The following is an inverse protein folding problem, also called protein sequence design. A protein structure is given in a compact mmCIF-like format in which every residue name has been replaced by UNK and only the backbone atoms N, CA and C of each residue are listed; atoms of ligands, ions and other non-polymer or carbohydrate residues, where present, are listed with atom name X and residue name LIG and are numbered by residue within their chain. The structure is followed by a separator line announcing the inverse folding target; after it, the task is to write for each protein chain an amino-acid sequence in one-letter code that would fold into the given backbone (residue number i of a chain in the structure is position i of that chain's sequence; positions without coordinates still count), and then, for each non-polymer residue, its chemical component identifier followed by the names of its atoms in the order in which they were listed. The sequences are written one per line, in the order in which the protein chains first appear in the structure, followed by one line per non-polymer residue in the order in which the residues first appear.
data_IF_613232199878
#
_entry.id   IF_613232199878
#
_cell.length_a   1.000
_cell.length_b   1.000
_cell.length_c   1.000
_cell.angle_alpha   90.00
_cell.angle_beta   90.00
_cell.angle_gamma   90.00
#
_symmetry.space_group_name_H-M   'P 1'
#
loop_
_entity.id
_entity.type
_entity.pdbx_description
1 polymer ?
#
# COMPACT_ATOMS: atom_id res chain seq x y z
N UNK A 1 11.06 -12.54 -36.58
CA UNK A 1 10.20 -12.76 -35.20
C UNK A 1 11.70 -12.55 -33.94
N UNK A 2 12.18 -11.88 -33.16
CA UNK A 2 13.16 -11.55 -32.37
C UNK A 2 12.69 -12.39 -31.32
N UNK A 3 13.84 -13.30 -31.07
CA UNK A 3 13.23 -14.08 -29.46
C UNK A 3 13.76 -13.09 -28.38
N UNK A 4 12.57 -12.86 -27.82
CA UNK A 4 12.31 -12.79 -26.59
C UNK A 4 13.25 -13.28 -25.46
N UNK A 5 14.22 -12.69 -24.97
CA UNK A 5 14.97 -13.42 -24.04
C UNK A 5 15.31 -12.72 -22.82
N UNK A 6 14.97 -13.52 -21.14
CA UNK A 6 14.80 -13.11 -20.30
C UNK A 6 16.21 -12.56 -19.60
N UNK A 7 16.41 -11.75 -18.81
CA UNK A 7 17.53 -11.21 -18.23
C UNK A 7 17.86 -12.71 -17.13
N UNK A 8 19.21 -13.29 -17.46
CA UNK A 8 19.58 -14.44 -16.66
C UNK A 8 20.22 -14.62 -16.05
N UNK A 9 20.23 -12.71 -15.04
CA UNK A 9 21.43 -12.88 -13.66
C UNK A 9 20.70 -12.49 -12.84
N UNK A 10 21.58 -12.91 -11.76
CA UNK A 10 20.69 -13.06 -9.95
C UNK A 10 20.93 -11.34 -9.68
N UNK A 11 22.12 -10.85 -9.95
CA UNK A 11 22.72 -9.43 -9.54
C UNK A 11 20.99 -8.07 -10.41
N UNK A 12 20.60 -7.19 -9.44
CA UNK A 12 20.11 -6.24 -10.39
C UNK A 12 20.89 -5.27 -10.29
N UNK A 13 21.31 -4.55 -11.40
CA UNK A 13 22.50 -3.01 -11.73
C UNK A 13 21.15 -2.22 -12.39
N UNK A 14 21.12 -1.23 -11.47
CA UNK A 14 20.09 -0.39 -12.34
C UNK A 14 18.76 -1.03 -13.09
N UNK A 15 18.24 -1.15 -11.89
CA UNK A 15 16.56 -1.96 -11.62
C UNK A 15 15.82 -0.92 -12.86
N UNK A 16 15.17 -1.32 -13.83
CA UNK A 16 13.82 -1.17 -14.34
C UNK A 16 12.78 -0.66 -14.08
N UNK A 17 12.74 -1.84 -12.81
CA UNK A 17 11.49 -2.39 -12.16
C UNK A 17 11.36 -1.48 -11.05
N UNK A 18 10.54 -0.74 -10.76
CA UNK A 18 9.65 -0.04 -9.23
C UNK A 18 8.77 -0.69 -8.38
N UNK A 19 8.61 -1.01 -7.76
CA UNK A 19 8.05 -1.40 -6.38
C UNK A 19 6.19 -1.73 -7.02
N UNK A 20 5.66 -2.49 -6.89
CA UNK A 20 3.96 -2.77 -6.97
C UNK A 20 3.28 -1.88 -5.64
N UNK A 21 3.45 -1.79 -4.67
CA UNK A 21 3.03 -1.06 -3.68
C UNK A 21 2.84 0.47 -3.99
N UNK A 22 4.36 1.41 -4.89
CA UNK A 22 3.93 2.54 -5.30
C UNK A 22 2.96 2.67 -6.53
N UNK A 23 2.89 1.73 -7.53
CA UNK A 23 1.60 1.07 -8.27
C UNK A 23 0.20 1.44 -8.46
N UNK A 24 0.43 0.68 -7.05
CA UNK A 24 -1.13 0.55 -6.13
C UNK A 24 -1.10 1.84 -5.70
N UNK A 25 -0.42 2.93 -5.20
CA UNK A 25 -0.68 4.03 -4.15
C UNK A 25 -1.19 4.95 -5.45
N UNK A 26 -0.47 5.01 -6.88
CA UNK A 26 -1.01 5.93 -7.85
C UNK A 26 -1.70 5.44 -8.30
N UNK A 27 -2.43 4.43 -8.18
CA UNK A 27 -4.12 4.16 -8.74
C UNK A 27 -4.93 4.87 -7.54
N UNK A 28 -4.70 4.88 -6.26
CA UNK A 28 -5.30 5.49 -5.03
C UNK A 28 -5.38 6.79 -5.14
N UNK A 29 -4.12 7.07 -5.74
CA UNK A 29 -4.04 9.11 -5.62
C UNK A 29 -4.67 10.29 -7.12
N UNK A 30 -5.51 8.80 -7.83
CA UNK A 30 -5.75 9.29 -8.83
C UNK A 30 -8.00 9.67 -8.52
N UNK A 31 -8.23 8.97 -7.22
CA UNK A 31 -9.30 9.18 -7.17
C UNK A 31 -9.69 10.19 -6.00
N UNK A 32 -10.44 10.92 -6.03
CA UNK A 32 -10.54 12.42 -5.31
C UNK A 32 -11.12 12.01 -4.19
N UNK A 33 -10.07 12.52 -3.38
CA UNK A 33 -10.82 12.23 -1.69
C UNK A 33 -9.62 11.18 -0.94
N UNK A 34 -8.87 10.73 -2.09
CA UNK A 34 -8.69 9.19 -1.19
C UNK A 34 -7.04 9.44 -0.94
N UNK A 35 -6.70 8.50 0.27
CA UNK A 35 -5.85 8.11 0.76
C UNK A 35 -4.75 7.15 0.82
N UNK A 36 -4.27 6.83 -0.12
CA UNK A 36 -3.13 6.02 0.10
C UNK A 36 -2.67 5.14 1.28
N UNK A 37 -2.74 3.85 1.50
CA UNK A 37 -2.21 3.51 2.68
C UNK A 37 -1.00 2.35 2.98
N UNK A 38 0.05 2.25 2.82
CA UNK A 38 1.33 1.51 3.14
C UNK A 38 1.07 0.40 4.13
N UNK A 39 0.73 -0.58 4.08
CA UNK A 39 0.79 -1.71 5.26
C UNK A 39 1.80 -2.44 5.21
N UNK A 40 3.26 -1.48 6.67
CA UNK A 40 4.10 -1.95 6.14
C UNK A 40 5.22 -0.85 7.48
N UNK A 41 6.42 -1.29 7.12
CA UNK A 41 7.57 -0.17 8.22
C UNK A 41 7.32 0.67 7.22
N UNK A 42 7.91 2.43 7.59
CA UNK A 42 7.73 3.68 7.09
C UNK A 42 8.83 3.93 6.33
N UNK A 43 9.78 2.72 5.89
CA UNK A 43 10.52 3.21 5.03
C UNK A 43 10.33 2.86 3.54
N UNK A 44 9.55 1.84 3.35
CA UNK A 44 8.66 1.36 1.97
C UNK A 44 7.77 2.87 1.75
N UNK A 45 7.23 3.58 2.65
CA UNK A 45 6.25 4.91 2.06
C UNK A 45 6.94 6.36 2.12
N UNK A 46 8.34 6.30 3.04
CA UNK A 46 9.16 7.49 2.65
C UNK A 46 10.05 7.68 1.06
N UNK A 47 10.46 6.26 0.74
CA UNK A 47 11.09 6.43 -0.51
C UNK A 47 10.17 6.54 -1.82
N UNK A 48 8.76 6.24 -1.57
CA UNK A 48 7.74 6.22 -2.70
C UNK A 48 7.06 7.65 -2.46
N UNK A 49 7.34 8.16 -1.46
CA UNK A 49 6.79 9.58 -1.02
C UNK A 49 8.32 10.49 -1.96
N UNK A 50 9.36 10.13 -1.71
CA UNK A 50 10.58 10.74 -2.21
C UNK A 50 10.29 10.49 -4.13
N UNK A 51 10.12 9.67 -4.75
CA UNK A 51 10.10 9.18 -5.82
C UNK A 51 8.78 9.94 -6.18
N UNK A 52 7.55 9.95 -5.99
CA UNK A 52 6.59 10.92 -6.26
C UNK A 52 6.46 12.04 -5.92
N UNK A 53 7.14 12.95 -5.11
CA UNK A 53 7.03 14.40 -5.13
C UNK A 53 8.59 14.71 -5.74
N UNK A 54 9.48 13.89 -6.18
CA UNK A 54 10.42 14.80 -7.11
C UNK A 54 9.88 14.21 -8.69
N UNK A 55 8.92 13.92 -9.12
CA UNK A 55 8.30 13.26 -10.17
C UNK A 55 7.42 14.78 -9.99
N UNK A 56 6.25 14.75 -9.74
CA UNK A 56 5.07 15.51 -9.54
C UNK A 56 5.76 16.93 -9.19
N UNK A 57 6.50 17.20 -8.56
CA UNK A 57 7.10 18.32 -7.89
C UNK A 57 5.59 18.70 -6.96
N UNK A 58 4.31 18.18 -6.16
CA UNK A 58 3.55 18.26 -5.35
C UNK A 58 3.94 17.77 -4.12
N UNK A 59 2.92 18.15 -3.39
CA UNK A 59 3.03 17.17 -1.55
C UNK A 59 2.06 16.13 -2.21
N UNK A 60 2.48 15.04 -1.19
CA UNK A 60 1.67 13.74 -2.21
C UNK A 60 0.73 13.23 -0.86
N UNK A 61 -0.53 12.90 -0.59
CA UNK A 61 -1.12 12.54 0.35
C UNK A 61 -1.19 10.88 0.66
N UNK A 62 0.44 10.08 1.15
CA UNK A 62 1.02 8.77 1.49
C UNK A 62 1.02 8.74 2.84
N UNK A 63 0.52 7.51 3.52
CA UNK A 63 0.55 7.17 4.89
C UNK A 63 1.25 5.94 4.85
N UNK A 64 1.56 5.10 6.15
CA UNK A 64 1.72 4.24 6.39
C UNK A 64 1.21 3.82 8.22
N UNK A 65 0.86 2.12 8.01
CA UNK A 65 0.88 1.82 9.18
C UNK A 65 2.06 1.58 10.33
N UNK A 66 3.15 2.07 9.64
CA UNK A 66 4.25 1.77 10.45
C UNK A 66 4.36 1.08 11.52
N UNK A 67 4.43 -0.53 11.05
CA UNK A 67 5.10 -1.51 11.32
C UNK A 67 6.17 -1.67 12.11
N UNK A 68 6.59 -2.04 13.34
CA UNK A 68 8.14 -1.82 13.79
C UNK A 68 8.17 -3.72 14.14
N UNK A 69 9.19 -4.17 14.60
CA UNK A 69 9.85 -5.06 14.81
C UNK A 69 9.27 -6.27 15.60
N UNK A 70 7.94 -5.51 16.91
CA UNK A 70 6.82 -6.16 17.42
C UNK A 70 5.81 -6.28 16.89
N UNK A 71 5.40 -5.46 16.07
CA UNK A 71 4.28 -5.97 15.47
C UNK A 71 4.42 -7.03 13.76
N UNK A 72 5.88 -6.70 13.63
CA UNK A 72 6.36 -7.55 12.57
C UNK A 72 6.13 -9.18 13.34
N UNK A 73 6.20 -9.24 14.71
CA UNK A 73 5.99 -10.77 14.95
C UNK A 73 4.58 -11.18 15.57
N UNK A 74 4.02 -10.28 16.45
CA UNK A 74 2.84 -10.42 16.87
C UNK A 74 1.33 -10.66 15.76
N UNK A 75 1.36 -9.37 14.86
CA UNK A 75 0.06 -8.97 14.08
C UNK A 75 0.35 -7.28 13.52
N UNK A 76 0.01 -7.13 12.67
CA UNK A 76 -0.29 -5.77 12.09
C UNK A 76 -1.23 -5.24 12.01
N UNK A 77 -2.43 -5.67 12.62
CA UNK A 77 -3.77 -5.77 12.65
C UNK A 77 -3.91 -4.35 13.52
N UNK A 78 -3.72 -4.24 14.81
CA UNK A 78 -3.92 -3.41 15.42
C UNK A 78 -3.21 -1.76 14.83
N UNK A 79 -2.37 -2.23 14.34
CA UNK A 79 -1.87 -0.89 13.61
C UNK A 79 -2.94 -0.11 12.11
N UNK A 80 -3.06 -1.29 11.80
CA UNK A 80 -3.86 -0.65 10.32
C UNK A 80 -5.30 -0.38 10.92
N UNK A 81 -6.13 -0.64 11.88
CA UNK A 81 -6.88 -0.05 12.77
C UNK A 81 -6.79 1.27 13.42
N UNK A 82 -5.58 1.51 14.26
CA UNK A 82 -4.66 2.53 14.68
C UNK A 82 -4.94 3.95 13.38
N UNK A 83 -3.77 3.40 12.18
CA UNK A 83 -3.83 4.37 11.15
C UNK A 83 -5.13 4.76 10.08
N UNK A 84 -6.12 3.58 10.38
CA UNK A 84 -7.29 4.10 9.69
C UNK A 84 -8.23 5.37 10.75
N UNK A 85 -8.33 5.08 12.20
CA UNK A 85 -9.13 5.58 12.56
C UNK A 85 -8.36 7.33 12.65
N UNK A 86 -6.35 7.07 12.64
CA UNK A 86 -5.94 8.65 13.00
C UNK A 86 -5.85 9.33 11.38
N UNK A 87 -6.47 8.48 10.01
CA UNK A 87 -6.78 9.15 8.96
C UNK A 87 -7.86 9.51 8.98
N UNK A 88 -8.74 9.30 9.21
CA UNK A 88 -10.39 9.32 9.81
C UNK A 88 -10.20 10.39 10.09
N UNK A 89 -9.40 11.04 11.18
CA UNK A 89 -9.42 12.17 12.32
C UNK A 89 -9.31 13.26 11.89
N UNK A 90 -7.83 12.80 10.94
CA UNK A 90 -6.59 14.48 10.25
C UNK A 90 -7.52 14.31 9.35
N UNK A 91 -7.85 13.55 8.20
CA UNK A 91 -7.70 13.82 6.83
C UNK A 91 -9.57 13.47 6.29
N UNK A 92 -10.10 12.81 7.30
CA UNK A 92 -11.25 12.34 7.22
C UNK A 92 -11.44 12.28 5.33
N UNK A 93 -11.06 11.11 5.18
CA UNK A 93 -10.93 10.52 3.46
C UNK A 93 -12.19 10.38 3.06
N UNK A 94 -12.61 10.56 2.03
CA UNK A 94 -13.83 9.02 1.00
C UNK A 94 -13.37 7.93 1.10
N UNK A 95 -11.89 7.84 0.64
CA UNK A 95 -11.66 6.12 0.55
C UNK A 95 -9.86 6.20 0.75
N UNK A 96 -9.94 5.09 1.25
CA UNK A 96 -8.28 4.54 2.42
C UNK A 96 -7.94 3.69 1.33
N UNK A 97 -6.67 3.77 0.24
CA UNK A 97 -6.60 2.21 -0.71
C UNK A 97 -5.20 2.14 0.53
N UNK A 98 -5.19 0.88 0.83
CA UNK A 98 -3.94 -0.01 1.87
C UNK A 98 -3.91 -0.77 0.37
N UNK A 99 -2.17 -0.46 0.55
CA UNK A 99 -1.45 -1.50 -0.31
C UNK A 99 -0.49 -2.25 0.99
N UNK A 100 -0.36 -3.71 0.51
CA UNK A 100 0.10 -4.46 1.42
C UNK A 100 1.86 -4.03 0.78
N UNK A 101 2.76 -4.83 1.18
CA UNK A 101 4.26 -4.50 1.10
C UNK A 101 5.25 -6.10 1.57
N UNK A 102 6.34 -6.07 0.78
CA UNK A 102 7.07 -7.08 0.87
C UNK A 102 6.83 -7.74 2.43
N UNK A 103 6.99 -6.81 4.00
CA UNK A 103 7.35 -7.28 5.03
C UNK A 103 5.98 -7.99 5.20
N UNK A 104 4.48 -7.39 5.15
CA UNK A 104 3.12 -7.78 5.55
C UNK A 104 2.74 -9.28 4.57
N UNK A 105 3.18 -9.44 3.28
CA UNK A 105 3.14 -10.76 2.34
C UNK A 105 3.69 -11.16 2.72
N UNK A 106 5.29 -11.07 3.19
CA UNK A 106 6.14 -12.22 3.62
C UNK A 106 5.77 -13.11 5.17
N UNK A 107 5.15 -11.76 5.93
CA UNK A 107 4.52 -12.27 6.95
C UNK A 107 3.10 -13.51 6.84
N UNK A 108 2.60 -12.89 6.05
CA UNK A 108 1.13 -14.26 5.45
C UNK A 108 -0.16 -13.84 6.15
N UNK A 109 -0.06 -12.62 6.63
CA UNK A 109 -1.67 -12.42 7.31
C UNK A 109 -2.94 -12.50 6.49
N UNK A 110 -3.89 -12.62 7.51
CA UNK A 110 -5.28 -12.65 6.97
C UNK A 110 -6.14 -11.25 7.16
N UNK A 111 -5.50 -9.93 5.91
CA UNK A 111 -5.87 -8.80 5.87
C UNK A 111 -7.35 -8.65 5.64
N UNK A 112 -8.09 -9.59 4.73
CA UNK A 112 -9.40 -9.46 4.43
C UNK A 112 -10.20 -9.50 5.78
N UNK A 113 -9.96 -10.87 6.37
CA UNK A 113 -10.09 -11.31 7.62
C UNK A 113 -10.11 -10.45 8.93
N UNK A 114 -8.79 -9.49 8.71
CA UNK A 114 -8.63 -8.62 10.00
C UNK A 114 -9.05 -7.59 9.73
N UNK A 115 -9.53 -6.67 8.12
CA UNK A 115 -9.93 -5.59 7.86
C UNK A 115 -11.85 -5.86 8.11
N UNK A 116 -11.84 -6.41 7.78
CA UNK A 116 -13.70 -6.95 7.75
C UNK A 116 -13.78 -6.88 9.75
N UNK A 117 -13.15 -7.64 10.58
CA UNK A 117 -13.41 -7.36 11.61
C UNK A 117 -13.07 -5.93 12.07
N UNK A 118 -12.06 -5.04 11.96
CA UNK A 118 -11.74 -4.01 12.28
C UNK A 118 -13.03 -2.76 11.95
N UNK A 119 -12.98 -3.37 10.51
CA UNK A 119 -14.56 -2.14 9.51
C UNK A 119 -15.94 -2.57 10.47
N UNK A 120 -16.42 -3.64 10.75
CA UNK A 120 -17.44 -3.53 11.49
C UNK A 120 -16.99 -3.69 12.98
N UNK A 121 -16.25 -3.45 14.06
CA UNK A 121 -15.99 -2.80 15.20
C UNK A 121 -16.07 -1.16 15.44
N UNK A 122 -15.50 -0.61 14.26
CA UNK A 122 -15.42 0.28 14.14
C UNK A 122 -16.57 1.24 12.77
N UNK A 123 -17.46 0.81 12.36
CA UNK A 123 -18.47 0.89 11.62
C UNK A 123 -19.07 2.49 11.73
N UNK A 124 -18.88 2.76 12.65
CA UNK A 124 -19.53 4.20 13.04
C UNK A 124 -18.82 5.04 12.81
N UNK A 125 -17.40 4.93 13.29
CA UNK A 125 -16.27 5.75 12.94
C UNK A 125 -16.06 5.90 11.51
N UNK A 126 -16.07 4.67 11.07
CA UNK A 126 -14.95 4.57 9.55
C UNK A 126 -16.67 5.06 8.73
N UNK A 127 -17.44 5.98 9.41
CA UNK A 127 -18.99 5.92 8.77
C UNK A 127 -18.62 7.23 7.32
N UNK A 128 -18.77 6.80 6.08
CA UNK A 128 -18.58 7.78 4.86
C UNK A 128 -17.08 7.40 4.71
N UNK A 129 -16.34 6.45 5.15
CA UNK A 129 -14.76 6.47 4.39
C UNK A 129 -15.19 4.76 3.51
N UNK A 130 -14.46 4.80 2.87
CA UNK A 130 -14.59 3.16 2.19
C UNK A 130 -13.13 2.46 2.32
N UNK A 131 -12.91 1.43 2.49
CA UNK A 131 -11.42 1.33 2.30
C UNK A 131 -11.43 -0.16 1.95
N UNK A 132 -10.47 -0.28 0.90
CA UNK A 132 -10.03 -1.15 0.01
C UNK A 132 -8.77 -0.98 0.12
N UNK A 133 -8.60 -2.76 -0.36
CA UNK A 133 -7.20 -3.38 0.02
C UNK A 133 -6.88 -4.06 -1.46
N UNK A 134 -5.69 -3.85 -1.63
CA UNK A 134 -4.48 -4.63 -2.75
C UNK A 134 -3.22 -5.10 -2.74
N UNK A 135 -2.94 -6.57 -2.97
CA UNK A 135 -2.47 -7.41 -2.23
C UNK A 135 -1.02 -7.25 -3.18
N UNK A 136 -0.26 -6.20 -3.22
CA UNK A 136 1.20 -6.09 -3.89
C UNK A 136 2.31 -6.29 -3.25
N UNK A 137 2.57 -7.67 -2.89
CA UNK A 137 4.23 -7.90 -2.89
C UNK A 137 5.08 -7.26 -3.48
N UNK A 138 6.44 -6.44 -2.96
CA UNK A 138 7.30 -5.71 -3.90
C UNK A 138 8.20 -7.22 -4.68
N UNK A 139 8.19 -7.99 -4.18
CA UNK A 139 8.82 -9.29 -4.79
C UNK A 139 8.47 -10.10 -5.71
N UNK A 140 7.13 -9.39 -6.21
CA UNK A 140 6.41 -10.25 -7.34
C UNK A 140 5.48 -8.51 -8.21
N UNK A 141 5.75 -8.73 -9.41
CA UNK A 141 5.43 -8.13 -11.11
C UNK A 141 6.30 -6.47 -10.32
N UNK A 142 5.96 -5.61 -10.96
CA UNK A 142 6.45 -4.03 -10.51
C UNK A 142 5.17 -3.08 -10.54
N UNK A 143 5.27 -1.80 -10.52
CA UNK A 143 4.94 -0.68 -10.88
C UNK A 143 3.37 -1.13 -11.50
N UNK A 144 3.32 -1.28 -13.13
CA UNK A 144 2.15 -1.75 -13.32
C UNK A 144 1.00 -2.52 -12.95
N UNK A 145 2.10 -3.57 -12.58
CA UNK A 145 0.73 -4.65 -11.75
C UNK A 145 0.20 -4.31 -10.59
N UNK A 146 1.03 -3.81 -9.92
CA UNK A 146 0.37 -2.69 -8.88
C UNK A 146 -0.56 -2.11 -9.02
N UNK A 147 -0.54 -1.10 -10.16
CA UNK A 147 -1.43 -0.32 -10.44
C UNK A 147 -2.45 -1.35 -10.85
N UNK A 148 -2.25 -2.42 -11.83
CA UNK A 148 -3.41 -2.88 -12.34
C UNK A 148 -4.24 -3.41 -11.14
N UNK A 149 -3.48 -4.18 -9.81
CA UNK A 149 -4.42 -4.43 -8.83
C UNK A 149 -5.11 -3.94 -7.92
N UNK A 150 -4.59 -2.62 -7.82
CA UNK A 150 -5.46 -1.47 -7.39
C UNK A 150 -6.85 -0.92 -8.28
N UNK A 151 -6.46 -0.69 -9.49
CA UNK A 151 -7.62 -0.60 -10.16
C UNK A 151 -8.72 -1.50 -9.97
N UNK A 152 -8.26 -3.10 -9.97
CA UNK A 152 -9.20 -4.00 -10.19
C UNK A 152 -10.18 -4.07 -8.84
N UNK A 153 -9.42 -3.17 -7.72
CA UNK A 153 -9.77 -3.54 -6.06
C UNK A 153 -10.92 -2.60 -5.84
N UNK A 154 -10.89 -1.32 -6.76
CA UNK A 154 -12.05 -0.44 -6.65
C UNK A 154 -13.10 -0.50 -7.24
#
# INVERSE_FOLDING_TARGET
MNALSPVARSLSTNPLKTSAPLGAAMAFLGVEGAVPLFHGSQGCTAFALVLLVRHFKEAIPLQTTAMNEVSTILGGADHVEEALLNLKKRMNPKLVGICSTALTETRGEDFEGDLRLILTRRAEEMAGTEVVFASTPDFNGALEEGWSKATLAL
#
